data_IF_087372962831
#
_entry.id   IF_087372962831
#
_cell.length_a   1.000
_cell.length_b   1.000
_cell.length_c   1.000
_cell.angle_alpha   90.00
_cell.angle_beta   90.00
_cell.angle_gamma   90.00
#
_symmetry.space_group_name_H-M   'P 1'
#
loop_
_entity.id
_entity.type
_entity.pdbx_description
1 polymer ?
#
# COMPACT_ATOMS: atom_id res chain seq x y z
N UNK A 1 13.51 -0.57 5.04
CA UNK A 1 12.67 -0.92 5.95
C UNK A 1 11.29 -1.32 4.96
N UNK A 2 10.70 -1.94 4.34
CA UNK A 2 9.08 -1.84 4.10
C UNK A 2 8.70 -1.21 4.84
N UNK A 3 7.52 -0.71 4.33
CA UNK A 3 6.20 -0.59 5.06
C UNK A 3 5.94 -1.58 5.84
N UNK A 4 5.44 -2.42 5.45
CA UNK A 4 5.10 -4.05 5.67
C UNK A 4 5.89 -4.28 7.64
N UNK A 5 7.20 -4.12 7.07
CA UNK A 5 8.22 -4.57 7.99
C UNK A 5 7.98 -4.25 9.35
N UNK A 6 7.77 -2.50 9.22
CA UNK A 6 7.17 -1.25 9.98
C UNK A 6 6.18 -1.35 10.76
N UNK A 7 5.19 -1.78 9.98
CA UNK A 7 3.38 -1.92 10.15
C UNK A 7 3.92 -3.22 11.30
N UNK A 8 4.28 -4.27 11.19
CA UNK A 8 4.96 -5.37 11.82
C UNK A 8 5.15 -5.20 13.41
N UNK A 9 6.37 -4.13 13.23
CA UNK A 9 7.37 -4.32 14.12
C UNK A 9 6.02 -3.13 15.62
N UNK A 10 5.28 -2.18 14.63
CA UNK A 10 4.54 -1.56 15.37
C UNK A 10 3.44 -2.30 16.45
N UNK A 11 2.84 -3.43 15.45
CA UNK A 11 1.54 -4.49 16.28
C UNK A 11 2.26 -5.09 16.98
N UNK A 12 3.47 -5.52 16.91
CA UNK A 12 4.34 -6.16 18.24
C UNK A 12 4.59 -5.18 19.17
N UNK A 13 4.87 -3.88 18.91
CA UNK A 13 5.00 -3.57 20.53
C UNK A 13 3.96 -2.69 20.82
N UNK A 14 2.99 -2.66 20.14
CA UNK A 14 1.41 -2.19 20.52
C UNK A 14 0.87 -3.81 21.95
N UNK A 15 1.54 -4.41 21.26
CA UNK A 15 1.13 -6.09 21.83
C UNK A 15 1.88 -6.22 23.37
N UNK A 16 2.95 -5.73 22.88
CA UNK A 16 3.94 -6.51 24.39
C UNK A 16 3.51 -5.13 25.00
N UNK A 17 3.24 -3.92 24.71
CA UNK A 17 2.73 -2.78 25.69
C UNK A 17 1.42 -2.78 26.62
N UNK A 18 0.69 -3.74 25.83
CA UNK A 18 -0.29 -4.38 26.37
C UNK A 18 -1.70 -3.07 25.82
N UNK A 19 -1.15 -2.43 24.65
CA UNK A 19 -2.26 -1.52 23.77
C UNK A 19 -2.97 -2.19 23.20
N UNK A 20 -4.40 -2.31 23.28
CA UNK A 20 -5.42 -3.17 22.09
C UNK A 20 -4.85 -4.75 22.21
N UNK A 21 -4.31 -5.24 23.33
CA UNK A 21 -3.28 -6.93 22.90
C UNK A 21 -4.80 -7.50 22.61
N UNK A 22 -5.81 -8.17 23.39
CA UNK A 22 -6.57 -8.79 23.03
C UNK A 22 -7.27 -8.80 21.60
N UNK A 23 -7.43 -7.83 20.82
CA UNK A 23 -7.81 -7.49 19.69
C UNK A 23 -6.92 -7.85 18.58
N UNK A 24 -5.40 -7.02 18.91
CA UNK A 24 -4.20 -7.12 17.88
C UNK A 24 -4.14 -8.78 18.31
N UNK A 25 -4.09 -9.70 19.29
CA UNK A 25 -3.80 -11.30 18.96
C UNK A 25 -4.82 -12.19 18.26
N UNK A 26 -6.37 -11.28 18.46
CA UNK A 26 -7.12 -12.30 17.40
C UNK A 26 -7.65 -11.54 15.80
N UNK A 27 -6.67 -10.46 16.09
CA UNK A 27 -6.99 -10.26 14.51
C UNK A 27 -5.79 -9.19 14.30
N UNK A 28 -4.40 -9.90 14.56
CA UNK A 28 -3.03 -9.28 13.77
C UNK A 28 -3.13 -9.35 12.56
N UNK A 29 -3.40 -10.36 11.61
CA UNK A 29 -3.52 -10.39 10.38
C UNK A 29 -4.35 -10.02 9.69
N UNK A 30 -5.81 -9.42 9.71
CA UNK A 30 -6.49 -8.67 8.71
C UNK A 30 -5.96 -7.05 9.73
N UNK A 31 -5.80 -6.83 11.15
CA UNK A 31 -5.33 -5.34 10.87
C UNK A 31 -3.86 -5.15 10.18
N UNK A 32 -2.83 -5.73 9.71
CA UNK A 32 -1.84 -5.67 9.18
C UNK A 32 -2.08 -5.57 8.12
N UNK A 33 -3.11 -6.32 7.00
CA UNK A 33 -3.32 -6.56 6.21
C UNK A 33 -4.54 -5.44 5.20
N UNK A 34 -5.07 -4.95 6.61
CA UNK A 34 -5.87 -3.72 6.03
C UNK A 34 -4.85 -2.50 5.92
N UNK A 35 -4.08 -2.39 6.76
CA UNK A 35 -2.88 -0.97 7.35
C UNK A 35 -1.86 -1.44 5.95
N UNK A 36 -1.74 -2.10 5.46
CA UNK A 36 -0.72 -2.70 4.24
C UNK A 36 -1.20 -1.80 3.24
N UNK A 37 -2.40 -2.81 2.91
CA UNK A 37 -3.93 -3.04 1.70
C UNK A 37 -4.31 -1.53 1.37
N UNK A 38 -4.29 -0.88 2.23
CA UNK A 38 -5.32 0.21 2.42
C UNK A 38 -4.96 0.73 1.52
N UNK A 39 -6.15 1.19 0.08
CA UNK A 39 -6.06 1.18 -1.50
C UNK A 39 -5.24 3.04 -0.84
N UNK A 40 -3.56 2.82 -1.77
CA UNK A 40 -3.00 4.12 -1.83
C UNK A 40 -3.73 4.66 -3.08
N UNK A 41 -5.31 5.52 -2.80
CA UNK A 41 -5.61 5.86 -4.17
C UNK A 41 -4.52 7.07 -4.75
N UNK A 42 -4.03 7.38 -4.43
CA UNK A 42 -2.47 8.38 -4.83
C UNK A 42 -2.01 7.65 -5.42
N UNK A 43 -0.80 6.40 -4.99
CA UNK A 43 -0.03 5.62 -5.87
C UNK A 43 -0.69 5.28 -7.10
N UNK A 44 -1.92 4.83 -6.98
CA UNK A 44 -2.93 4.14 -8.03
C UNK A 44 -3.16 5.41 -9.20
N UNK A 45 -3.38 6.37 -8.78
CA UNK A 45 -3.94 7.73 -9.53
C UNK A 45 -2.33 8.14 -10.19
N UNK A 46 -1.50 8.19 -9.60
CA UNK A 46 -0.35 8.75 -10.04
C UNK A 46 0.01 7.08 -10.99
N UNK A 47 0.22 6.14 -10.91
CA UNK A 47 0.48 5.00 -12.08
C UNK A 47 -0.47 4.80 -13.08
N UNK A 48 -2.00 5.14 -12.97
CA UNK A 48 -2.70 5.58 -14.06
C UNK A 48 -2.51 6.96 -14.89
N UNK A 49 -1.85 7.98 -14.44
CA UNK A 49 -1.44 9.13 -14.81
C UNK A 49 -0.06 8.88 -15.82
N UNK A 50 0.57 8.39 -15.46
CA UNK A 50 2.04 7.71 -15.93
C UNK A 50 1.38 7.02 -17.25
N UNK A 51 1.39 6.06 -17.21
CA UNK A 51 0.47 4.82 -18.28
C UNK A 51 -0.32 5.48 -19.36
N UNK A 52 -1.35 6.32 -19.05
CA UNK A 52 -1.80 6.89 -19.50
C UNK A 52 -1.19 8.23 -20.25
N UNK A 53 0.19 8.60 -19.81
CA UNK A 53 0.99 9.90 -20.53
C UNK A 53 2.07 8.61 -21.55
N UNK A 54 2.28 7.86 -20.82
CA UNK A 54 3.25 6.50 -22.00
C UNK A 54 2.41 6.52 -23.25
N UNK A 55 0.97 6.00 -23.02
CA UNK A 55 0.39 5.30 -24.15
C UNK A 55 -0.04 6.47 -25.35
N UNK A 56 -0.39 7.46 -24.60
CA UNK A 56 -0.36 8.95 -25.53
C UNK A 56 0.57 9.13 -26.56
N UNK A 57 1.86 9.21 -26.12
CA UNK A 57 3.28 9.10 -26.65
C UNK A 57 3.57 8.29 -27.43
N UNK A 58 3.06 7.07 -27.10
CA UNK A 58 2.86 5.87 -27.95
C UNK A 58 2.75 5.89 -29.17
N UNK A 59 0.91 6.44 -28.90
CA UNK A 59 0.30 6.35 -30.11
C UNK A 59 0.73 7.48 -31.10
N UNK A 60 1.27 8.47 -30.59
CA UNK A 60 1.75 9.79 -30.87
C UNK A 60 2.49 9.42 -32.29
N UNK A 61 3.90 8.96 -31.94
CA UNK A 61 5.40 8.42 -32.05
C UNK A 61 4.60 6.89 -33.60
N UNK A 62 3.56 6.01 -32.96
CA UNK A 62 2.79 5.28 -33.90
C UNK A 62 2.31 5.65 -35.40
N UNK A 63 0.97 6.69 -34.81
CA UNK A 63 0.79 7.02 -35.71
C UNK A 63 1.02 8.53 -36.63
N UNK A 64 2.07 9.00 -36.24
CA UNK A 64 2.93 10.16 -36.80
C UNK A 64 3.57 9.24 -38.07
N UNK A 65 3.38 8.26 -38.31
CA UNK A 65 4.63 7.42 -40.33
C UNK A 65 3.27 7.41 -41.28
#
# INVERSE_FOLDING_TARGET
MGREEAVKHTVDTCIREGILRDFLLKYREEAIEMCIFEYDEEETLRQLGQQSYEEGRSESVCAGV
#
